data_IF_458492883849
#
_entry.id   IF_458492883849
#
_cell.length_a   1.000
_cell.length_b   1.000
_cell.length_c   1.000
_cell.angle_alpha   90.00
_cell.angle_beta   90.00
_cell.angle_gamma   90.00
#
_symmetry.space_group_name_H-M   'P 1'
#
loop_
_entity.id
_entity.type
_entity.pdbx_description
1 polymer ?
#
# COMPACT_ATOMS: atom_id res chain seq x y z
N UNK A 1 34.12 43.95 13.72
CA UNK A 1 34.06 43.00 12.91
C UNK A 1 33.60 41.75 13.45
N UNK A 2 32.99 40.82 13.60
CA UNK A 2 32.99 39.42 14.34
C UNK A 2 33.78 38.20 13.24
N UNK A 3 34.21 38.19 12.69
CA UNK A 3 34.21 37.29 12.04
C UNK A 3 34.15 35.88 12.87
N UNK A 4 33.62 34.84 12.74
CA UNK A 4 33.26 33.69 13.68
C UNK A 4 34.20 32.94 12.65
N UNK A 5 35.24 32.16 13.35
CA UNK A 5 35.99 31.58 12.40
C UNK A 5 35.55 30.02 11.60
N UNK A 6 35.63 29.74 10.54
CA UNK A 6 34.87 28.75 9.62
C UNK A 6 34.81 27.66 10.33
N UNK A 7 36.15 27.53 10.58
CA UNK A 7 36.10 25.65 11.08
C UNK A 7 34.57 25.65 12.20
N UNK A 8 34.10 26.77 13.23
CA UNK A 8 33.04 26.81 13.94
C UNK A 8 31.96 26.30 13.20
N UNK A 9 31.51 27.51 11.98
CA UNK A 9 30.65 27.22 10.91
C UNK A 9 30.33 26.15 10.36
N UNK A 10 31.46 25.19 9.89
CA UNK A 10 31.76 23.64 9.83
C UNK A 10 31.65 22.76 10.62
N UNK A 11 32.19 22.71 11.71
CA UNK A 11 31.35 21.80 12.74
C UNK A 11 30.18 21.81 13.86
N UNK A 12 29.57 23.48 13.15
CA UNK A 12 27.70 23.67 13.64
C UNK A 12 27.29 23.01 12.92
N UNK A 13 27.94 22.92 11.34
CA UNK A 13 26.75 22.69 10.53
C UNK A 13 26.78 20.71 10.71
N UNK A 14 28.00 20.60 10.97
CA UNK A 14 28.23 18.83 10.93
C UNK A 14 27.47 18.33 12.21
N UNK A 15 27.27 19.14 13.62
CA UNK A 15 26.14 18.66 14.56
C UNK A 15 24.92 18.56 14.29
N UNK A 16 24.37 19.85 13.78
CA UNK A 16 23.20 20.04 13.40
C UNK A 16 22.69 19.10 12.32
N UNK A 17 23.72 18.71 11.05
CA UNK A 17 23.32 18.07 10.29
C UNK A 17 23.08 15.96 10.78
N UNK A 18 23.81 15.65 11.44
CA UNK A 18 23.98 14.04 12.31
C UNK A 18 23.04 13.76 12.13
N UNK A 19 22.29 14.34 13.22
CA UNK A 19 21.29 14.11 14.26
C UNK A 19 19.99 14.05 13.00
N UNK A 20 19.58 14.58 11.92
CA UNK A 20 18.85 15.16 11.01
C UNK A 20 19.04 14.28 9.88
N UNK A 21 20.40 13.67 9.64
CA UNK A 21 20.52 12.31 8.63
C UNK A 21 19.78 11.35 9.48
N UNK A 22 20.57 11.18 10.90
CA UNK A 22 20.14 10.20 11.40
C UNK A 22 18.49 9.58 11.38
N UNK A 23 17.88 10.47 12.06
CA UNK A 23 16.61 10.81 11.86
C UNK A 23 15.74 10.33 10.43
N UNK A 24 16.17 11.23 9.61
CA UNK A 24 15.59 11.08 8.42
C UNK A 24 15.88 9.24 7.96
N UNK A 25 17.36 8.12 7.84
CA UNK A 25 17.28 7.10 7.74
C UNK A 25 16.59 6.38 8.78
N UNK A 26 16.44 6.45 10.08
CA UNK A 26 15.36 5.94 11.07
C UNK A 26 14.39 6.41 10.33
N UNK A 27 13.24 6.90 9.80
CA UNK A 27 11.96 7.13 9.28
C UNK A 27 12.07 6.49 8.15
N UNK A 28 13.14 6.44 7.55
CA UNK A 28 12.91 5.33 5.69
C UNK A 28 13.13 4.07 6.82
N UNK A 29 13.89 3.67 6.99
CA UNK A 29 13.71 2.25 7.45
C UNK A 29 12.04 1.99 8.11
N UNK A 30 11.90 2.70 8.91
CA UNK A 30 10.30 2.42 9.47
C UNK A 30 9.52 2.36 9.03
N UNK A 31 9.30 3.34 7.98
CA UNK A 31 8.43 3.21 6.58
C UNK A 31 8.46 1.75 5.66
N UNK A 32 10.06 1.02 5.71
CA UNK A 32 9.77 0.17 4.73
C UNK A 32 9.85 -0.66 5.76
N UNK A 33 9.32 -1.22 7.02
CA UNK A 33 9.12 -2.16 7.87
C UNK A 33 7.43 -2.07 7.75
N UNK A 34 7.16 -0.75 7.74
CA UNK A 34 5.66 -0.96 8.03
C UNK A 34 5.14 -1.39 6.84
N UNK A 35 6.12 -0.81 5.59
CA UNK A 35 5.67 -1.41 4.13
C UNK A 35 5.48 -2.85 4.05
N UNK A 36 6.63 -3.73 4.41
CA UNK A 36 6.50 -5.02 4.07
C UNK A 36 5.28 -5.03 4.92
N UNK A 37 5.14 -5.11 5.98
CA UNK A 37 4.37 -5.47 7.13
C UNK A 37 2.58 -5.70 6.61
N UNK A 38 2.40 -4.77 5.71
CA UNK A 38 0.91 -3.51 5.76
C UNK A 38 0.88 -4.44 4.13
N UNK A 39 1.83 -4.99 3.66
CA UNK A 39 2.14 -5.60 2.00
C UNK A 39 1.18 -7.23 2.41
N UNK A 40 2.25 -7.77 3.24
CA UNK A 40 2.07 -8.92 3.43
C UNK A 40 0.44 -9.44 4.42
N UNK A 41 -0.12 -7.78 5.44
CA UNK A 41 -1.47 -8.17 5.55
C UNK A 41 -2.29 -8.36 4.66
N UNK A 42 -2.28 -7.15 4.00
CA UNK A 42 -2.71 -7.27 2.58
C UNK A 42 -3.11 -8.52 1.56
N UNK A 43 -1.98 -9.11 1.36
CA UNK A 43 -1.69 -10.58 0.73
C UNK A 43 -2.37 -11.82 1.53
N UNK A 44 -2.16 -11.53 2.77
CA UNK A 44 -2.80 -12.64 3.70
C UNK A 44 -4.87 -12.39 3.52
N UNK A 45 -5.00 -10.99 3.36
CA UNK A 45 -6.64 -10.88 3.63
C UNK A 45 -7.40 -10.60 2.45
N UNK A 46 -6.73 -10.84 1.11
CA UNK A 46 -7.73 -10.02 -0.16
C UNK A 46 -8.72 -11.29 -0.51
N UNK A 47 -8.24 -12.57 -0.30
CA UNK A 47 -9.34 -13.88 -0.31
C UNK A 47 -10.50 -13.19 0.22
N UNK A 48 -10.20 -12.80 1.57
CA UNK A 48 -11.64 -12.51 2.52
C UNK A 48 -12.56 -11.21 2.10
N UNK A 49 -11.55 -10.81 1.40
CA UNK A 49 -12.41 -9.22 0.50
C UNK A 49 -13.11 -9.72 -0.82
N UNK A 50 -12.42 -10.81 -1.52
CA UNK A 50 -12.78 -10.73 -2.43
C UNK A 50 -13.97 -11.97 -2.72
N UNK A 51 -13.69 -12.61 -1.07
CA UNK A 51 -15.37 -13.85 -1.25
C UNK A 51 -16.58 -12.12 -0.28
N UNK A 52 -16.12 -11.61 0.33
CA UNK A 52 -17.04 -10.40 0.51
C UNK A 52 -17.77 -9.69 -0.37
N UNK A 53 -16.81 -9.32 -1.78
CA UNK A 53 -17.34 -8.63 -2.78
C UNK A 53 -18.03 -9.63 -4.09
N UNK A 54 -17.94 -10.54 -3.83
CA UNK A 54 -18.60 -11.77 -4.43
C UNK A 54 -20.02 -11.72 -4.17
N UNK A 55 -20.57 -11.65 -2.53
CA UNK A 55 -21.81 -11.60 -2.26
C UNK A 55 -22.64 -10.40 -2.53
N UNK A 56 -21.96 -9.06 -2.72
CA UNK A 56 -22.63 -7.83 -3.26
C UNK A 56 -23.41 -7.71 -4.39
N UNK A 57 -23.16 -8.97 -5.02
CA UNK A 57 -23.94 -9.48 -6.57
C UNK A 57 -23.75 -8.02 -7.68
N UNK A 58 -22.06 -7.69 -8.09
CA UNK A 58 -22.20 -6.57 -8.40
C UNK A 58 -22.41 -7.30 -10.00
N UNK A 59 -23.15 -6.24 -11.11
CA UNK A 59 -23.52 -6.29 -12.07
C UNK A 59 -22.56 -6.57 -13.15
N UNK A 60 -22.59 -7.30 -14.20
CA UNK A 60 -21.75 -8.30 -15.40
C UNK A 60 -21.19 -7.11 -15.79
N UNK A 61 -19.86 -6.81 -16.37
CA UNK A 61 -19.25 -5.97 -16.87
C UNK A 61 -19.40 -4.50 -16.17
N UNK A 62 -19.14 -4.94 -14.87
CA UNK A 62 -19.56 -2.88 -14.29
C UNK A 62 -18.40 -3.09 -12.94
N UNK A 63 -17.93 -2.13 -12.91
CA UNK A 63 -16.87 -1.97 -12.13
C UNK A 63 -17.99 -0.73 -10.50
N UNK A 64 -17.15 -0.85 -9.49
CA UNK A 64 -17.82 -0.38 -8.28
C UNK A 64 -16.74 -0.29 -7.12
N UNK A 65 -16.95 0.78 -6.48
CA UNK A 65 -16.02 1.08 -5.26
C UNK A 65 -17.22 1.05 -3.93
N UNK A 66 -16.36 -0.59 -3.03
CA UNK A 66 -16.94 -0.56 -2.54
C UNK A 66 -16.62 -0.63 -1.18
N UNK A 67 -17.68 -0.19 -0.14
CA UNK A 67 -16.92 0.03 1.51
C UNK A 67 -17.25 -0.99 2.08
N UNK A 68 -15.44 -1.19 2.57
CA UNK A 68 -15.77 -2.92 3.37
C UNK A 68 -16.62 -3.12 4.64
N UNK A 69 -16.70 -3.86 5.30
CA UNK A 69 -17.14 -4.30 6.64
C UNK A 69 -15.86 -3.65 7.73
N UNK A 70 -16.33 -3.69 8.80
CA UNK A 70 -15.27 -3.31 9.43
C UNK A 70 -14.22 -3.96 9.84
N UNK A 71 -14.30 -5.24 10.01
CA UNK A 71 -13.17 -5.96 10.02
C UNK A 71 -12.15 -6.32 8.72
N UNK A 72 -12.40 -5.59 7.73
CA UNK A 72 -11.83 -5.17 6.56
C UNK A 72 -11.40 -4.13 6.32
N UNK A 73 -12.30 -3.21 6.75
CA UNK A 73 -11.73 -1.68 6.44
C UNK A 73 -10.35 -1.34 6.62
N UNK A 74 -9.76 -1.93 7.73
CA UNK A 74 -8.48 -1.87 8.23
C UNK A 74 -7.43 -1.85 7.49
N UNK A 75 -7.66 -2.86 6.30
CA UNK A 75 -6.69 -3.48 5.54
C UNK A 75 -6.42 -2.56 4.34
N UNK A 76 -7.46 -1.52 3.60
CA UNK A 76 -7.30 -0.82 2.60
C UNK A 76 -7.15 0.46 3.15
N UNK A 77 -7.10 1.46 2.20
CA UNK A 77 -7.40 2.76 2.54
C UNK A 77 -8.92 3.34 2.56
N UNK A 78 -8.86 4.08 3.49
CA UNK A 78 -10.22 4.19 3.81
C UNK A 78 -11.23 3.09 4.11
N UNK A 79 -10.63 1.69 3.98
CA UNK A 79 -11.55 0.80 4.00
C UNK A 79 -12.55 0.56 2.73
N UNK A 80 -11.84 1.12 1.64
CA UNK A 80 -12.88 0.74 0.58
C UNK A 80 -12.20 -0.09 -0.27
N UNK A 81 -12.63 -0.99 -1.11
CA UNK A 81 -11.97 -1.65 -2.21
C UNK A 81 -12.94 -1.40 -3.98
N UNK A 82 -11.64 -1.67 -4.92
CA UNK A 82 -12.84 -1.34 -5.90
C UNK A 82 -12.60 -2.25 -6.53
N UNK A 83 -13.85 -2.81 -7.44
CA UNK A 83 -14.33 -4.31 -7.61
C UNK A 83 -14.72 -4.12 -8.92
N UNK A 84 -14.44 -5.03 -9.99
CA UNK A 84 -14.75 -5.26 -11.35
C UNK A 84 -15.39 -6.76 -11.42
N UNK A 85 -16.36 -6.99 -11.95
CA UNK A 85 -17.21 -8.42 -12.43
C UNK A 85 -16.94 -8.09 -13.63
N UNK A 86 -16.29 -8.98 -14.66
CA UNK A 86 -16.35 -8.78 -16.04
C UNK A 86 -17.15 -9.79 -16.67
N UNK A 87 -17.44 -9.79 -18.22
CA UNK A 87 -18.38 -10.06 -18.75
C UNK A 87 -18.24 -11.43 -18.51
N UNK A 88 -16.72 -12.24 -18.42
CA UNK A 88 -16.66 -13.94 -18.64
C UNK A 88 -17.22 -14.38 -16.93
N UNK A 89 -17.70 -13.43 -16.29
CA UNK A 89 -17.89 -13.67 -14.96
C UNK A 89 -17.01 -14.05 -13.59
N UNK A 90 -15.65 -13.09 -14.21
CA UNK A 90 -14.98 -13.33 -13.24
C UNK A 90 -14.94 -12.27 -12.21
N UNK A 91 -14.69 -11.59 -10.87
CA UNK A 91 -14.44 -10.80 -9.81
C UNK A 91 -12.70 -10.35 -10.09
N UNK A 92 -12.78 -9.03 -10.35
CA UNK A 92 -11.34 -8.47 -9.76
C UNK A 92 -11.58 -7.78 -8.77
N UNK A 93 -10.13 -7.24 -7.98
CA UNK A 93 -10.06 -6.54 -6.39
C UNK A 93 -8.90 -5.69 -7.10
N UNK A 94 -9.13 -4.20 -6.81
CA UNK A 94 -7.87 -3.45 -6.84
C UNK A 94 -7.68 -3.12 -5.44
N UNK A 95 -6.79 -3.46 -4.35
CA UNK A 95 -6.72 -3.19 -3.30
C UNK A 95 -5.80 -2.27 -3.05
N UNK A 96 -6.28 -0.92 -2.52
CA UNK A 96 -4.90 0.26 -2.18
C UNK A 96 -4.68 0.10 -0.64
N UNK A 97 -3.55 0.01 -0.31
CA UNK A 97 -3.12 -0.20 1.31
C UNK A 97 -2.40 1.23 1.34
N UNK A 98 -3.03 2.17 2.47
CA UNK A 98 -2.14 3.28 3.03
C UNK A 98 -1.04 2.77 4.01
N UNK A 99 -0.02 3.13 4.25
CA UNK A 99 1.49 3.19 4.87
C UNK A 99 1.82 4.27 5.56
N UNK A 100 2.20 5.01 4.94
CA UNK A 100 2.50 6.38 5.84
C UNK A 100 2.10 7.69 4.83
N UNK A 101 2.29 9.03 5.51
CA UNK A 101 1.98 10.14 5.09
C UNK A 101 3.05 10.48 4.03
N UNK A 102 2.93 10.81 2.89
CA UNK A 102 4.10 10.95 1.92
C UNK A 102 4.74 9.88 1.53
N UNK A 103 4.92 8.59 2.45
CA UNK A 103 5.09 7.49 1.78
C UNK A 103 4.65 6.93 0.74
N UNK A 104 5.69 5.62 0.04
CA UNK A 104 4.60 4.93 -0.86
C UNK A 104 3.92 4.11 -0.43
N UNK A 105 2.12 3.89 -0.99
CA UNK A 105 0.87 3.23 -0.51
C UNK A 105 1.51 1.71 -1.71
N UNK A 106 0.50 0.93 -1.21
CA UNK A 106 0.83 -0.34 -2.13
C UNK A 106 -0.27 -0.08 -2.84
N UNK A 107 -0.35 -0.95 -4.02
CA UNK A 107 -1.25 -1.12 -4.97
C UNK A 107 -1.61 -2.58 -5.24
N UNK A 108 -2.13 -3.34 -5.25
CA UNK A 108 -2.61 -4.80 -5.92
C UNK A 108 -3.96 -5.39 -6.74
N UNK A 109 -4.17 -5.59 -7.74
CA UNK A 109 -5.06 -6.15 -8.09
C UNK A 109 -4.87 -7.50 -8.28
N UNK A 110 -6.07 -8.34 -7.20
CA UNK A 110 -6.54 -9.88 -7.23
C UNK A 110 -7.23 -10.26 -8.54
N UNK A 111 -7.51 -11.14 -8.76
CA UNK A 111 -8.35 -11.69 -9.80
C UNK A 111 -8.51 -13.45 -9.13
N UNK A 112 -9.89 -13.73 -9.81
CA UNK A 112 -10.18 -15.24 -9.41
C UNK A 112 -9.66 -16.12 -10.90
N UNK A 113 -8.57 -16.77 -10.25
CA UNK A 113 -8.07 -17.60 -11.32
C UNK A 113 -9.05 -18.99 -11.52
N UNK A 114 -9.55 -19.35 -12.70
CA UNK A 114 -10.42 -20.50 -13.29
C UNK A 114 -9.62 -21.81 -12.91
N UNK A 115 -10.27 -22.62 -11.92
CA UNK A 115 -9.76 -24.04 -11.17
C UNK A 115 -8.64 -24.69 -12.18
N UNK A 116 -7.18 -24.30 -11.87
CA UNK A 116 -6.20 -26.10 -11.72
C UNK A 116 -5.53 -25.15 -10.96
N UNK A 117 -5.40 -25.46 -9.68
CA UNK A 117 -4.77 -25.17 -8.58
C UNK A 117 -4.33 -23.32 -8.17
N UNK A 118 -5.03 -23.14 -6.95
CA UNK A 118 -4.54 -22.26 -6.39
C UNK A 118 -3.08 -21.68 -6.35
N UNK A 119 -2.65 -20.62 -7.18
CA UNK A 119 -1.42 -19.82 -7.02
C UNK A 119 -1.79 -18.62 -7.62
N UNK A 120 -2.08 -17.52 -6.21
CA UNK A 120 -1.66 -16.34 -6.04
C UNK A 120 -0.77 -15.32 -7.31
N UNK A 121 -0.79 -16.10 -8.49
CA UNK A 121 -0.06 -14.88 -8.81
C UNK A 121 0.13 -13.16 -8.83
N UNK A 122 1.55 -13.27 -8.41
CA UNK A 122 1.85 -11.83 -8.36
C UNK A 122 1.99 -10.78 -9.84
N UNK A 123 0.91 -10.33 -10.11
CA UNK A 123 0.90 -9.24 -11.31
C UNK A 123 1.18 -7.86 -10.60
N UNK A 124 2.14 -7.74 -9.84
CA UNK A 124 2.57 -6.54 -9.15
C UNK A 124 2.71 -5.30 -10.82
N UNK A 125 2.26 -5.43 -11.48
CA UNK A 125 2.08 -4.07 -12.34
C UNK A 125 1.80 -2.99 -11.78
N UNK A 126 3.34 -2.10 -11.31
CA UNK A 126 3.66 -0.94 -10.54
C UNK A 126 3.80 -0.07 -11.92
N UNK A 127 3.10 0.70 -12.86
CA UNK A 127 3.20 1.34 -13.45
C UNK A 127 3.89 3.00 -12.67
N UNK A 128 5.15 3.07 -13.51
CA UNK A 128 5.72 4.38 -12.64
C UNK A 128 5.15 5.51 -13.45
N UNK A 129 4.92 6.46 -12.99
CA UNK A 129 4.09 7.58 -13.49
C UNK A 129 5.22 8.52 -12.31
#
# INVERSE_FOLDING_TARGET
MNNLPEEKINLFQKIAFAPVVGLAKAWVGWEQIMYERRKQVSLKKYQEVMDWVKKQNLPLDSARELKLPFYLAGITHRGKVSALHTDDARHYILMKTWISPGGKNFYATFYEEKETGFTGEEKVSGTWV
#
